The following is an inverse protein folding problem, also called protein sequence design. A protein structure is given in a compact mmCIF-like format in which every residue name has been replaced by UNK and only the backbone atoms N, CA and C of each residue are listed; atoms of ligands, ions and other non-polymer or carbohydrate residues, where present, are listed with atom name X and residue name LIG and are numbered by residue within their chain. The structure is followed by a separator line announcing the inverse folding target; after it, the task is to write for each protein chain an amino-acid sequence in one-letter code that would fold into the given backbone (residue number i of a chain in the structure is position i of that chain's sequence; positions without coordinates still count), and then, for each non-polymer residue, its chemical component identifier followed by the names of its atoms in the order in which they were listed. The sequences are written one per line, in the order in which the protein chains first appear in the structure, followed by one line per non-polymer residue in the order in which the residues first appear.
data_IF_209750755471
#
_entry.id   IF_209750755471
#
_cell.length_a   1.000
_cell.length_b   1.000
_cell.length_c   1.000
_cell.angle_alpha   90.00
_cell.angle_beta   90.00
_cell.angle_gamma   90.00
#
_symmetry.space_group_name_H-M   'P 1'
#
loop_
_entity.id
_entity.type
_entity.pdbx_description
1 polymer ?
#
# COMPACT_ATOMS: atom_id res chain seq x y z
N UNK A 1 50.72 -17.04 -33.83
CA UNK A 1 49.33 -16.75 -33.98
C UNK A 1 48.61 -16.39 -32.66
N UNK A 2 47.98 -15.30 -32.94
CA UNK A 2 47.56 -14.46 -32.38
C UNK A 2 45.59 -14.34 -31.83
N UNK A 3 46.08 -15.13 -30.68
CA UNK A 3 44.39 -15.20 -30.15
C UNK A 3 43.40 -14.22 -29.93
N UNK A 4 42.33 -14.19 -30.53
CA UNK A 4 41.48 -13.05 -30.32
C UNK A 4 40.55 -13.37 -28.83
N UNK A 5 40.54 -12.91 -27.96
CA UNK A 5 39.92 -12.31 -26.98
C UNK A 5 38.26 -12.02 -27.42
N UNK A 6 37.00 -12.41 -27.94
CA UNK A 6 35.89 -12.31 -27.95
C UNK A 6 35.08 -11.56 -26.56
N UNK A 7 35.22 -10.39 -26.44
CA UNK A 7 34.42 -10.06 -25.36
C UNK A 7 32.80 -9.97 -25.75
N UNK A 8 31.83 -11.03 -25.15
CA UNK A 8 30.61 -11.28 -25.14
C UNK A 8 29.70 -10.16 -24.25
N UNK A 9 29.24 -9.25 -24.78
CA UNK A 9 28.17 -8.24 -23.92
C UNK A 9 27.27 -8.69 -23.92
N UNK A 10 27.06 -9.27 -22.62
CA UNK A 10 25.81 -9.78 -22.36
C UNK A 10 24.48 -8.85 -21.78
N UNK A 11 23.89 -8.35 -23.19
CA UNK A 11 22.63 -7.33 -22.97
C UNK A 11 21.61 -7.94 -22.13
N UNK A 12 21.26 -7.57 -20.71
CA UNK A 12 20.68 -8.14 -19.87
C UNK A 12 19.24 -6.96 -20.28
N UNK A 13 17.88 -7.54 -20.95
CA UNK A 13 17.11 -6.85 -21.28
C UNK A 13 16.16 -7.52 -20.03
N UNK A 14 16.19 -6.05 -19.03
CA UNK A 14 15.38 -6.35 -17.62
C UNK A 14 13.70 -5.88 -18.21
N UNK A 15 13.30 -6.98 -18.67
CA UNK A 15 11.73 -6.64 -18.54
C UNK A 15 11.42 -6.01 -16.71
N UNK A 16 10.46 -5.26 -17.47
CA UNK A 16 9.90 -5.14 -16.18
C UNK A 16 8.99 -5.99 -15.36
N UNK A 17 9.69 -6.37 -14.35
CA UNK A 17 9.47 -6.91 -13.27
C UNK A 17 8.27 -6.20 -12.52
N UNK A 18 7.45 -7.22 -12.43
CA UNK A 18 6.30 -6.20 -11.48
C UNK A 18 7.05 -6.58 -9.80
N UNK A 19 6.72 -5.78 -9.16
CA UNK A 19 7.57 -5.90 -8.07
C UNK A 19 6.92 -6.67 -7.33
N UNK A 20 7.86 -7.52 -6.50
CA UNK A 20 7.59 -8.38 -5.10
C UNK A 20 6.56 -7.92 -4.26
N UNK A 21 5.70 -8.48 -3.99
CA UNK A 21 4.68 -8.06 -2.71
C UNK A 21 6.07 -8.28 -1.67
N UNK A 22 6.07 -7.41 -0.71
CA UNK A 22 7.16 -7.14 0.76
C UNK A 22 5.62 -7.15 1.59
N UNK A 23 4.66 -6.86 2.15
CA UNK A 23 3.62 -7.14 2.63
C UNK A 23 2.17 -6.82 2.35
N UNK A 24 1.21 -7.56 2.63
CA UNK A 24 0.12 -7.15 2.05
C UNK A 24 -0.97 -7.97 3.38
N UNK A 25 -2.12 -6.65 3.44
CA UNK A 25 -3.47 -7.18 4.00
C UNK A 25 -4.57 -7.03 3.02
N UNK A 26 -4.70 -8.38 2.82
CA UNK A 26 -5.93 -9.11 2.03
C UNK A 26 -7.46 -8.69 2.75
N UNK A 27 -7.41 -8.77 4.02
CA UNK A 27 -8.14 -8.71 5.44
C UNK A 27 -9.11 -9.97 4.88
N UNK A 28 -8.77 -11.43 3.76
CA UNK A 28 -9.84 -12.76 3.87
C UNK A 28 -10.12 -13.51 4.73
N UNK A 29 -10.80 -14.20 5.00
CA UNK A 29 -11.14 -15.64 6.01
C UNK A 29 -12.11 -14.60 6.81
N UNK A 30 -12.80 -15.91 7.90
CA UNK A 30 -13.76 -16.07 8.99
C UNK A 30 -13.70 -15.06 9.69
N UNK A 31 -14.55 -13.69 9.54
CA UNK A 31 -14.71 -12.61 10.39
C UNK A 31 -14.37 -12.80 12.24
N UNK A 32 -14.85 -13.99 12.46
CA UNK A 32 -14.78 -14.66 13.87
C UNK A 32 -14.09 -14.45 14.58
N UNK A 33 -13.53 -13.48 15.55
CA UNK A 33 -12.19 -13.84 15.83
C UNK A 33 -10.94 -12.70 15.55
N UNK A 34 -11.39 -11.91 14.02
CA UNK A 34 -10.17 -11.20 13.41
C UNK A 34 -10.41 -10.41 14.39
N UNK A 35 -9.00 -9.47 14.42
CA UNK A 35 -8.10 -8.54 15.65
C UNK A 35 -8.92 -6.86 14.63
N UNK A 36 -9.86 -6.44 15.21
CA UNK A 36 -10.77 -5.11 14.84
C UNK A 36 -9.74 -4.22 14.64
N UNK A 37 -8.71 -4.19 15.47
CA UNK A 37 -8.28 -2.66 16.04
C UNK A 37 -6.49 -2.70 15.07
N UNK A 38 -6.15 -4.00 15.57
CA UNK A 38 -5.02 -4.66 14.75
C UNK A 38 -4.68 -5.62 14.09
N UNK A 39 -5.40 -5.73 12.89
CA UNK A 39 -5.75 -6.78 11.65
C UNK A 39 -4.22 -7.37 11.53
N UNK A 40 -3.83 -8.82 11.22
CA UNK A 40 -2.85 -9.88 10.64
C UNK A 40 -2.78 -9.36 9.71
N UNK A 41 -1.46 -9.41 8.86
CA UNK A 41 -0.99 -9.75 7.20
C UNK A 41 -1.15 -10.97 6.81
N UNK A 42 -1.54 -10.73 5.37
CA UNK A 42 -1.83 -12.26 4.66
C UNK A 42 -0.47 -12.56 3.83
N UNK A 43 0.22 -11.48 3.84
CA UNK A 43 1.59 -12.14 3.43
C UNK A 43 2.85 -10.77 4.32
N UNK A 44 3.76 -11.24 4.41
CA UNK A 44 4.98 -10.69 5.01
C UNK A 44 4.58 -10.43 6.39
N UNK A 45 5.34 -9.20 6.77
CA UNK A 45 5.41 -8.87 8.29
C UNK A 45 5.41 -7.00 8.43
N UNK A 46 4.19 -6.81 9.09
CA UNK A 46 3.96 -5.83 9.42
C UNK A 46 2.89 -5.44 10.48
N UNK A 47 2.37 -4.57 10.77
CA UNK A 47 1.28 -4.21 11.58
C UNK A 47 0.23 -2.68 11.20
N UNK A 48 -0.84 -2.77 11.32
CA UNK A 48 -2.05 -2.30 10.96
C UNK A 48 -2.44 -1.56 12.20
N UNK A 49 -3.41 -0.46 12.39
CA UNK A 49 -3.72 0.38 13.93
C UNK A 49 -4.82 1.42 12.94
N UNK A 50 -5.73 1.54 14.00
CA UNK A 50 -6.45 2.60 13.97
C UNK A 50 -5.84 3.79 14.55
N UNK A 51 -6.09 5.35 13.83
CA UNK A 51 -5.60 6.56 13.98
C UNK A 51 -6.58 7.41 14.17
N UNK A 52 -6.37 7.74 15.30
CA UNK A 52 -7.23 9.28 16.00
C UNK A 52 -9.12 9.04 16.37
N UNK A 53 -8.64 7.80 16.94
CA UNK A 53 -9.88 7.24 17.71
C UNK A 53 -11.18 6.92 16.41
N UNK A 54 -10.71 6.50 15.24
CA UNK A 54 -11.69 5.35 14.82
C UNK A 54 -11.79 4.39 15.35
N UNK A 55 -12.88 3.59 14.70
CA UNK A 55 -13.57 2.07 14.86
C UNK A 55 -13.37 1.76 13.82
N UNK A 56 -13.49 0.14 13.90
CA UNK A 56 -13.55 -0.91 12.82
C UNK A 56 -14.77 -1.88 12.79
N UNK A 57 -14.85 -2.39 11.90
CA UNK A 57 -16.01 -3.55 11.18
C UNK A 57 -15.06 -4.35 10.31
N UNK A 58 -16.16 -5.55 10.22
CA UNK A 58 -15.81 -5.86 8.91
C UNK A 58 -16.85 -6.53 8.05
N UNK A 59 -16.41 -5.60 6.76
CA UNK A 59 -17.32 -5.65 6.01
C UNK A 59 -16.98 -6.62 4.31
N UNK A 60 -18.10 -6.46 3.29
CA UNK A 60 -17.98 -7.38 1.54
C UNK A 60 -16.61 -6.79 1.23
N UNK A 61 -15.65 -7.11 0.70
CA UNK A 61 -14.46 -6.87 -0.11
C UNK A 61 -14.40 -6.21 -1.24
N UNK A 62 -13.74 -5.88 -1.77
CA UNK A 62 -13.45 -5.19 -3.26
C UNK A 62 -13.51 -6.39 -4.16
N UNK A 63 -14.43 -5.82 -5.47
CA UNK A 63 -14.29 -7.00 -6.60
C UNK A 63 -13.00 -7.12 -7.21
N UNK A 64 -11.74 -6.52 -7.06
CA UNK A 64 -10.87 -6.69 -7.54
C UNK A 64 -9.90 -7.88 -6.57
N UNK A 65 -10.47 -8.25 -5.43
CA UNK A 65 -10.01 -9.59 -4.60
C UNK A 65 -10.61 -10.80 -5.28
N UNK A 66 -9.36 -11.43 -5.39
CA UNK A 66 -9.66 -12.85 -6.18
C UNK A 66 -9.93 -13.31 -5.28
N UNK A 67 -10.36 -13.57 -3.83
CA UNK A 67 -11.00 -14.30 -2.75
C UNK A 67 -12.39 -14.48 -3.38
N UNK A 68 -12.51 -15.58 -3.52
CA UNK A 68 -14.07 -16.05 -3.66
C UNK A 68 -14.98 -16.60 -2.62
N UNK A 69 -14.66 -16.68 -1.19
CA UNK A 69 -15.07 -16.87 -0.24
C UNK A 69 -14.39 -15.81 0.88
N UNK A 70 -15.31 -15.46 1.85
CA UNK A 70 -15.29 -14.57 2.34
C UNK A 70 -14.08 -13.33 2.61
N UNK A 71 -13.95 -12.56 1.00
CA UNK A 71 -13.84 -11.55 0.51
C UNK A 71 -13.97 -10.61 1.77
N UNK A 72 -13.07 -10.20 2.20
CA UNK A 72 -13.15 -8.71 3.49
C UNK A 72 -12.60 -7.89 3.48
N UNK A 73 -13.09 -6.94 3.39
CA UNK A 73 -12.62 -5.22 4.04
C UNK A 73 -12.22 -4.73 5.43
N UNK A 74 -11.46 -4.34 6.05
CA UNK A 74 -11.04 -3.39 6.71
C UNK A 74 -12.68 -1.98 6.87
N UNK A 75 -13.35 -2.07 7.35
CA UNK A 75 -14.20 -0.85 7.38
C UNK A 75 -14.42 -0.13 8.25
N UNK A 76 -13.44 1.12 8.46
CA UNK A 76 -13.32 1.88 9.30
C UNK A 76 -14.78 3.47 9.66
N UNK A 77 -14.82 3.44 10.81
CA UNK A 77 -15.72 4.57 10.89
C UNK A 77 -15.15 5.40 12.19
N UNK A 78 -16.43 6.30 12.68
CA UNK A 78 -16.11 7.06 13.74
C UNK A 78 -15.15 8.51 13.39
N UNK A 79 -15.32 9.05 12.17
CA UNK A 79 -14.35 10.16 11.56
C UNK A 79 -15.00 11.72 12.64
N UNK A 80 -14.08 12.12 12.03
CA UNK A 80 -13.81 13.61 12.71
C UNK A 80 -15.31 14.82 13.03
N UNK A 81 -15.31 15.21 13.66
CA UNK A 81 -16.87 16.37 13.19
C UNK A 81 -16.71 17.13 12.11
N UNK A 82 -17.79 17.34 11.85
CA UNK A 82 -17.68 18.04 10.78
C UNK A 82 -17.04 19.66 10.58
N UNK A 83 -16.30 20.12 10.31
CA UNK A 83 -15.08 21.21 10.11
C UNK A 83 -13.86 21.40 11.10
N UNK A 84 -13.55 20.51 11.55
CA UNK A 84 -12.72 19.59 13.05
C UNK A 84 -11.93 18.50 12.49
N UNK A 85 -10.41 18.47 13.03
CA UNK A 85 -9.62 17.65 13.10
C UNK A 85 -9.50 16.78 11.42
N UNK A 86 -9.27 17.82 10.35
CA UNK A 86 -8.85 17.32 9.26
C UNK A 86 -7.44 16.50 9.23
N UNK A 87 -7.41 15.33 8.69
CA UNK A 87 -6.33 14.35 8.75
C UNK A 87 -6.15 13.48 9.86
N UNK A 88 -6.69 13.98 10.78
CA UNK A 88 -6.59 13.14 11.88
C UNK A 88 -6.77 11.96 12.75
N UNK A 89 -7.88 11.36 11.56
CA UNK A 89 -8.52 10.25 11.90
C UNK A 89 -8.54 8.78 10.49
N UNK A 90 -8.13 8.13 11.05
CA UNK A 90 -8.23 7.04 9.87
C UNK A 90 -7.48 5.77 10.36
N UNK A 91 -6.26 5.44 9.28
CA UNK A 91 -5.48 3.70 9.53
C UNK A 91 -4.19 4.11 9.83
N UNK A 92 -3.10 3.39 10.31
CA UNK A 92 -1.88 3.32 9.87
C UNK A 92 -1.36 1.69 9.43
N UNK A 93 -0.38 1.90 8.81
CA UNK A 93 0.60 0.79 8.32
C UNK A 93 1.64 1.01 8.88
N UNK A 94 2.28 -0.20 9.44
CA UNK A 94 4.00 0.02 9.77
C UNK A 94 4.46 -1.27 9.13
N UNK A 95 5.53 -1.17 8.17
CA UNK A 95 6.17 -2.36 7.28
C UNK A 95 7.93 -2.00 7.19
N UNK A 96 8.78 -2.98 6.89
CA UNK A 96 10.03 -3.34 6.80
C UNK A 96 10.06 -2.90 5.52
N UNK A 97 11.12 -2.21 4.59
CA UNK A 97 11.09 -2.89 3.11
C UNK A 97 12.88 -2.61 2.88
N UNK A 98 13.57 -3.24 3.94
CA UNK A 98 15.03 -3.69 3.91
C UNK A 98 15.29 -4.83 3.02
N UNK A 99 15.99 -4.60 1.83
CA UNK A 99 16.21 -5.76 1.22
C UNK A 99 15.52 -5.29 -0.15
N UNK A 100 14.75 -3.99 -0.40
CA UNK A 100 13.94 -3.83 -1.67
C UNK A 100 14.33 -2.32 -2.11
N UNK A 101 14.26 -1.84 -3.09
CA UNK A 101 13.84 -0.84 -3.93
C UNK A 101 12.55 -0.71 -4.55
N UNK A 102 12.51 0.86 -4.98
CA UNK A 102 11.48 1.46 -6.00
C UNK A 102 9.66 0.79 -5.39
N UNK A 103 9.65 1.13 -3.89
CA UNK A 103 8.35 0.74 -3.16
C UNK A 103 7.49 1.55 -3.62
N UNK A 104 6.48 0.91 -3.42
CA UNK A 104 4.88 1.26 -3.99
C UNK A 104 4.06 0.88 -2.50
N UNK A 105 3.03 1.72 -2.58
CA UNK A 105 2.10 1.10 -1.58
C UNK A 105 0.54 1.50 -2.38
N UNK A 106 -0.28 0.58 -2.50
CA UNK A 106 -1.80 0.37 -3.33
C UNK A 106 -2.43 -0.23 -2.37
N UNK A 107 -3.63 0.77 -2.32
CA UNK A 107 -4.63 -0.03 -1.57
C UNK A 107 -6.06 -0.34 -2.42
N UNK A 108 -7.24 -0.92 -2.31
CA UNK A 108 -8.66 -0.55 -3.04
C UNK A 108 -9.39 -0.08 -1.87
N UNK A 109 -10.03 1.35 -2.15
CA UNK A 109 -10.51 1.82 -0.90
C UNK A 109 -12.06 2.61 -1.50
N UNK A 110 -13.14 2.16 -0.35
CA UNK A 110 -14.11 2.34 -0.35
C UNK A 110 -14.99 3.47 0.49
N UNK A 111 -15.11 4.74 -0.39
CA UNK A 111 -15.99 5.61 0.74
C UNK A 111 -17.32 5.25 0.64
N UNK A 112 -17.61 5.24 1.67
CA UNK A 112 -19.62 5.11 1.73
C UNK A 112 -19.86 6.78 1.34
N UNK A 113 -21.32 6.84 0.72
CA UNK A 113 -22.37 7.86 0.59
C UNK A 113 -21.98 9.20 1.55
N UNK A 114 -21.53 9.20 3.12
CA UNK A 114 -21.84 9.84 3.83
C UNK A 114 -20.03 10.06 4.77
N UNK A 115 -19.19 9.49 4.06
CA UNK A 115 -17.80 9.61 4.81
C UNK A 115 -17.20 10.94 4.12
N UNK A 116 -16.22 10.99 4.27
CA UNK A 116 -15.26 12.03 4.01
C UNK A 116 -15.07 11.42 1.97
N UNK A 117 -15.35 12.65 1.45
CA UNK A 117 -14.72 12.30 -0.27
C UNK A 117 -13.24 12.29 -0.34
N UNK A 118 -12.67 13.34 -0.03
CA UNK A 118 -11.25 13.21 0.57
C UNK A 118 -10.32 12.30 1.76
N UNK A 119 -9.10 12.09 1.34
CA UNK A 119 -8.29 10.74 1.86
C UNK A 119 -7.22 11.37 1.36
N UNK A 120 -5.95 11.51 2.33
CA UNK A 120 -4.50 11.63 2.03
C UNK A 120 -3.77 10.31 2.87
N UNK A 121 -3.19 10.73 1.58
CA UNK A 121 -1.69 8.99 2.28
C UNK A 121 -0.58 9.88 2.64
N UNK A 122 -0.56 9.36 3.46
CA UNK A 122 0.89 10.03 4.52
C UNK A 122 2.10 9.18 4.77
N UNK A 123 3.62 9.25 4.45
CA UNK A 123 4.56 8.61 4.68
C UNK A 123 5.31 8.91 5.90
N UNK A 124 5.95 8.30 6.68
CA UNK A 124 6.81 8.86 8.05
C UNK A 124 7.82 7.66 7.65
N UNK A 125 9.31 8.17 6.41
CA UNK A 125 10.35 7.27 6.79
C UNK A 125 11.44 7.02 7.51
N UNK A 126 11.30 8.18 8.85
CA UNK A 126 11.77 8.16 10.08
C UNK A 126 11.13 7.24 11.33
N UNK A 127 9.67 6.67 10.72
CA UNK A 127 8.68 5.82 12.01
C UNK A 127 7.91 6.97 12.63
N UNK A 128 8.34 8.71 12.56
CA UNK A 128 7.47 9.14 13.18
C UNK A 128 6.97 10.48 12.51
N UNK A 129 8.06 11.14 11.56
CA UNK A 129 7.11 12.65 11.00
C UNK A 129 6.53 12.03 9.71
N UNK A 130 5.15 12.08 10.02
CA UNK A 130 4.60 12.22 8.71
C UNK A 130 4.57 13.15 7.47
N UNK A 131 4.81 12.90 6.32
CA UNK A 131 4.12 13.75 5.20
C UNK A 131 3.70 13.58 3.70
N UNK A 132 3.00 14.05 3.60
CA UNK A 132 2.20 14.13 2.43
C UNK A 132 2.64 13.18 1.26
N UNK A 133 2.15 12.11 0.17
CA UNK A 133 2.77 11.56 -0.75
C UNK A 133 1.71 11.47 -2.10
N UNK A 134 0.32 11.71 -1.24
CA UNK A 134 -0.85 11.59 -2.56
C UNK A 134 -1.93 11.92 -1.46
N UNK A 135 -3.21 12.76 -2.36
CA UNK A 135 -4.34 12.97 -2.04
C UNK A 135 -5.45 13.15 -2.95
N UNK A 136 -6.59 12.03 -2.48
CA UNK A 136 -7.26 11.49 -3.46
C UNK A 136 -8.54 12.25 -2.76
N UNK A 137 -9.33 12.05 -4.26
CA UNK A 137 -10.97 12.00 -3.82
C UNK A 137 -11.27 10.87 -4.65
N UNK A 138 -12.68 10.63 -3.76
CA UNK A 138 -13.82 9.77 -4.49
C UNK A 138 -14.50 10.68 -5.48
N UNK A 139 -14.72 10.23 -6.32
CA UNK A 139 -15.84 10.84 -7.63
C UNK A 139 -17.50 10.24 -7.38
N UNK A 140 -17.51 9.33 -6.47
CA UNK A 140 -19.18 9.41 -6.02
C UNK A 140 -18.86 8.52 -4.91
N UNK A 141 -19.94 8.02 -3.83
CA UNK A 141 -19.99 7.71 -2.79
C UNK A 141 -20.34 5.91 -3.16
N UNK A 142 -19.83 4.83 -2.20
CA UNK A 142 -20.52 3.60 -2.07
C UNK A 142 -19.70 2.55 -3.81
N UNK A 143 -18.46 3.51 -4.45
CA UNK A 143 -17.47 2.96 -5.19
C UNK A 143 -16.33 2.89 -5.07
N UNK A 144 -15.42 1.58 -5.19
CA UNK A 144 -14.16 0.99 -5.25
C UNK A 144 -13.22 1.88 -5.74
N UNK A 145 -11.71 2.14 -5.37
CA UNK A 145 -10.91 3.18 -6.22
C UNK A 145 -10.15 2.49 -5.53
N UNK A 146 -9.11 2.05 -6.57
CA UNK A 146 -7.35 1.57 -6.58
C UNK A 146 -6.83 3.12 -5.94
N UNK A 147 -6.09 3.24 -5.12
CA UNK A 147 -5.25 4.42 -4.88
C UNK A 147 -3.62 3.82 -5.26
N UNK A 148 -3.01 4.47 -5.46
CA UNK A 148 -1.37 4.40 -5.40
C UNK A 148 -0.49 5.22 -5.56
N UNK A 149 0.75 4.84 -4.49
CA UNK A 149 1.74 5.93 -4.59
C UNK A 149 3.16 5.36 -4.52
N UNK A 150 3.74 5.98 -5.61
CA UNK A 150 5.34 5.53 -5.19
C UNK A 150 5.84 6.05 -4.17
N UNK A 151 6.63 5.57 -3.37
CA UNK A 151 6.65 6.39 -1.77
C UNK A 151 8.31 6.77 -2.27
N UNK A 152 9.10 6.46 -3.18
CA UNK A 152 10.41 6.80 -3.68
C UNK A 152 11.43 6.45 -2.68
N UNK A 153 13.32 7.40 -3.09
CA UNK A 153 14.17 6.73 -2.30
C UNK A 153 14.20 6.52 -1.02
N UNK A 154 13.38 7.23 -0.12
CA UNK A 154 13.46 7.41 1.23
C UNK A 154 12.81 6.49 2.19
N UNK A 155 12.19 5.32 1.13
CA UNK A 155 11.02 4.13 1.10
C UNK A 155 12.22 2.86 1.23
N UNK A 156 13.08 3.29 0.34
CA UNK A 156 13.75 1.87 -0.08
C UNK A 156 14.81 1.73 0.71
N UNK A 157 15.20 0.08 1.48
CA UNK A 157 15.56 -0.01 2.44
C UNK A 157 15.25 0.26 3.92
N UNK A 158 14.24 0.65 4.15
CA UNK A 158 13.83 1.20 5.44
C UNK A 158 13.31 0.47 6.62
N UNK A 159 13.54 0.30 7.64
CA UNK A 159 13.33 -0.78 8.59
C UNK A 159 12.12 -0.13 9.54
N UNK A 160 11.78 1.20 9.30
CA UNK A 160 11.10 2.37 10.29
C UNK A 160 9.83 3.25 8.92
N UNK A 161 9.36 2.59 7.63
CA UNK A 161 8.50 2.94 6.68
C UNK A 161 7.03 2.97 7.56
N UNK A 162 6.30 3.75 7.87
CA UNK A 162 5.08 4.03 8.14
C UNK A 162 4.30 4.78 7.09
N UNK A 163 2.97 4.48 6.85
CA UNK A 163 1.95 4.62 5.67
C UNK A 163 0.53 5.10 6.53
N UNK A 164 -0.24 6.23 6.96
CA UNK A 164 -0.93 7.36 7.24
C UNK A 164 -2.26 6.86 5.81
N UNK A 165 -3.11 6.30 6.28
CA UNK A 165 -4.56 6.60 5.28
C UNK A 165 -5.85 7.72 5.87
N UNK A 166 -5.63 8.96 5.52
CA UNK A 166 -6.40 9.97 6.80
C UNK A 166 -7.46 10.26 6.07
N UNK A 167 -8.82 10.58 6.83
CA UNK A 167 -9.52 11.45 6.12
C UNK A 167 -9.30 13.20 6.22
N UNK A 168 -9.44 13.78 5.15
CA UNK A 168 -8.78 15.04 4.90
C UNK A 168 -10.28 16.39 4.75
N UNK A 169 -10.13 17.46 5.10
CA UNK A 169 -11.06 17.98 4.26
C UNK A 169 -11.13 18.05 3.01
N UNK A 170 -11.81 18.38 1.90
CA UNK A 170 -11.95 19.00 0.41
C UNK A 170 -11.10 20.27 0.86
N UNK A 171 -9.78 19.86 -0.08
CA UNK A 171 -8.94 21.21 -0.45
C UNK A 171 -9.19 22.27 -0.84
N UNK A 172 -10.50 22.44 -1.39
CA UNK A 172 -11.11 23.75 -1.75
C UNK A 172 -12.06 24.15 -0.90
N UNK A 173 -13.08 23.46 -0.41
CA UNK A 173 -13.99 24.07 0.25
C UNK A 173 -13.38 24.24 2.22
N UNK A 174 -12.48 23.73 2.19
CA UNK A 174 -11.72 23.63 3.60
C UNK A 174 -12.73 22.79 4.96
N UNK A 175 -13.84 22.05 4.15
CA UNK A 175 -14.26 21.03 5.06
C UNK A 175 -14.48 20.21 4.93
N UNK A 176 -14.94 19.02 5.41
CA UNK A 176 -15.25 17.59 4.94
C UNK A 176 -16.72 17.97 3.87
N UNK A 177 -16.21 17.46 2.74
CA UNK A 177 -17.16 16.89 1.62
C UNK A 177 -17.87 15.27 1.42
N UNK A 178 -19.49 15.38 0.87
CA UNK A 178 -19.44 13.78 1.31
C UNK A 178 -18.90 13.30 0.33
N UNK A 179 -18.45 11.84 -0.02
CA UNK A 179 -18.68 11.19 -1.22
C UNK A 179 -19.09 11.06 -2.00
N UNK A 180 -20.62 10.95 -1.91
CA UNK A 180 -21.85 11.22 -2.75
C UNK A 180 -21.40 12.92 -2.48
N UNK A 181 -21.93 13.36 -4.40
CA UNK A 181 -22.02 14.91 -4.58
C UNK A 181 -23.38 15.30 -4.12
N UNK A 182 -24.33 14.93 -4.31
CA UNK A 182 -25.52 15.06 -3.72
C UNK A 182 -25.80 15.35 -2.07
N UNK A 183 -24.72 14.61 -1.33
CA UNK A 183 -24.90 14.29 0.12
C UNK A 183 -24.50 14.78 1.09
N UNK A 184 -24.69 14.41 1.93
CA UNK A 184 -23.90 15.42 3.34
C UNK A 184 -23.24 14.51 4.18
N UNK A 185 -21.90 15.39 4.77
CA UNK A 185 -21.34 14.20 5.46
C UNK A 185 -21.60 13.89 6.73
N UNK A 186 -21.11 12.46 7.46
CA UNK A 186 -21.67 12.31 8.55
C UNK A 186 -20.26 11.58 9.21
N UNK A 187 -20.35 11.85 10.55
CA UNK A 187 -19.02 11.11 11.34
C UNK A 187 -19.20 9.92 11.30
N UNK A 188 -20.49 9.25 10.77
CA UNK A 188 -20.71 7.89 10.69
C UNK A 188 -20.74 7.19 9.78
N UNK A 189 -20.19 8.04 8.12
CA UNK A 189 -19.57 7.71 7.17
C UNK A 189 -18.56 6.87 7.57
N UNK A 190 -18.44 5.97 6.54
CA UNK A 190 -16.81 4.55 6.44
C UNK A 190 -16.16 4.42 5.28
N UNK A 191 -15.41 4.38 5.38
CA UNK A 191 -13.55 4.24 4.52
C UNK A 191 -13.46 3.10 4.56
N UNK A 192 -13.98 1.70 3.72
CA UNK A 192 -13.23 0.40 3.29
C UNK A 192 -11.81 0.51 3.12
N UNK A 193 -11.00 -0.46 3.29
CA UNK A 193 -9.70 -0.53 2.89
C UNK A 193 -9.89 -2.17 2.43
N UNK A 194 -8.82 -2.34 1.79
CA UNK A 194 -8.75 -3.98 1.17
C UNK A 194 -7.80 -3.73 0.43
N UNK A 195 -7.12 -5.15 -0.27
CA UNK A 195 -5.48 -5.31 -0.94
C UNK A 195 -4.74 -4.46 -0.58
N UNK A 196 -4.38 -4.18 0.89
CA UNK A 196 -3.34 -2.49 1.13
C UNK A 196 -2.40 -3.81 1.04
N UNK A 197 -1.28 -3.14 0.15
CA UNK A 197 0.04 -4.10 -0.59
C UNK A 197 0.88 -3.03 -0.92
N UNK A 198 2.01 -3.70 0.20
CA UNK A 198 3.54 -2.61 -0.48
C UNK A 198 4.29 -3.41 -1.13
N UNK A 199 4.43 -3.10 -2.37
CA UNK A 199 5.73 -3.94 -3.62
C UNK A 199 6.95 -3.35 -3.39
N UNK A 200 7.74 -4.06 -4.25
CA UNK A 200 9.14 -3.23 -4.57
C UNK A 200 10.18 -4.28 -5.37
N UNK A 201 11.16 -3.75 -5.38
CA UNK A 201 12.22 -4.74 -6.54
C UNK A 201 13.28 -4.79 -5.10
N UNK A 202 13.10 -6.55 -5.23
CA UNK A 202 14.57 -6.99 -4.19
C UNK A 202 15.78 -6.45 -4.92
N UNK A 203 16.61 -6.23 -4.01
CA UNK A 203 17.66 -5.39 -4.31
C UNK A 203 19.06 -7.15 -4.10
N UNK A 204 19.29 -7.45 -5.08
CA UNK A 204 20.03 -8.29 -5.47
C UNK A 204 21.22 -8.25 -3.89
N UNK A 205 21.07 -9.48 -3.36
CA UNK A 205 22.56 -9.80 -2.60
C UNK A 205 23.95 -9.65 -3.31
N UNK A 206 25.03 -9.59 -2.62
CA UNK A 206 26.35 -9.76 -3.86
C UNK A 206 26.05 -11.30 -4.14
N UNK A 207 26.37 -12.02 -3.43
CA UNK A 207 25.98 -13.76 -3.00
C UNK A 207 25.31 -14.04 -4.50
N UNK A 208 24.27 -13.86 -4.66
CA UNK A 208 23.22 -14.18 -5.91
C UNK A 208 23.54 -13.39 -7.29
N UNK A 209 24.21 -12.08 -7.24
CA UNK A 209 24.92 -11.47 -8.00
C UNK A 209 26.10 -12.32 -8.50
N UNK A 210 26.93 -13.05 -8.07
CA UNK A 210 28.33 -13.78 -8.16
C UNK A 210 27.81 -14.66 -8.29
N UNK A 211 26.91 -15.77 -8.03
CA UNK A 211 26.15 -16.83 -8.58
C UNK A 211 25.77 -16.99 -9.67
N UNK A 212 25.05 -16.05 -10.05
CA UNK A 212 24.34 -15.89 -11.33
C UNK A 212 25.63 -15.26 -12.64
N UNK A 213 26.62 -14.92 -12.33
CA UNK A 213 28.19 -14.12 -13.64
C UNK A 213 28.44 -15.56 -13.16
N UNK A 214 29.18 -16.69 -12.54
CA UNK A 214 29.18 -18.19 -12.37
C UNK A 214 28.24 -18.57 -13.20
N UNK A 215 27.61 -19.21 -13.20
CA UNK A 215 26.38 -19.81 -14.06
C UNK A 215 26.82 -19.61 -15.40
N UNK A 216 26.60 -17.88 -15.84
CA UNK A 216 26.78 -17.36 -17.33
C UNK A 216 27.94 -17.72 -17.65
N UNK A 217 29.03 -18.14 -17.04
CA UNK A 217 30.46 -18.56 -16.98
C UNK A 217 30.65 -19.53 -17.51
N UNK A 218 30.03 -20.63 -16.60
CA UNK A 218 30.02 -21.84 -17.20
C UNK A 218 29.30 -22.11 -18.53
N UNK A 219 28.36 -21.88 -18.49
CA UNK A 219 26.94 -21.99 -19.44
C UNK A 219 28.27 -21.34 -21.06
N UNK A 220 28.51 -20.47 -21.51
CA UNK A 220 29.81 -19.84 -21.78
C UNK A 220 30.43 -21.08 -22.35
N UNK A 221 31.67 -21.46 -21.10
CA UNK A 221 32.25 -22.15 -21.29
C UNK A 221 32.03 -23.57 -22.01
N UNK A 222 30.46 -24.02 -21.94
CA UNK A 222 30.17 -25.45 -22.46
C UNK A 222 29.49 -25.10 -23.71
N UNK A 223 29.64 -24.19 -24.94
CA UNK A 223 29.35 -23.79 -26.06
C UNK A 223 30.41 -23.28 -26.18
N UNK A 224 31.84 -24.00 -26.05
CA UNK A 224 33.48 -24.10 -27.02
C UNK A 224 33.60 -25.60 -27.10
#
# INVERSE_FOLDING_TARGET
MKTILAVATLALTAGAAAGDIITQWDFNGPRAGKNLTAPATSIGLGSASLVGGTTAAWAAGSPNDPAVTDDDRWNTTTYAAQGTGSGTRGVEYAVSTVGYTNISFTADIRNSNTSSRWIEILAAYDGVNFVSVGTFNATAGDQWNTRSVILGAAADNNASLRIQVVAIFDPAAGAYTAANPTGTYATSGTIGYDLVTFEGTLIPTPGAAALMALGGLVAARRRR
#
